data_IF_935851483583
#
_entry.id   IF_935851483583
#
_cell.length_a   1.000
_cell.length_b   1.000
_cell.length_c   1.000
_cell.angle_alpha   90.00
_cell.angle_beta   90.00
_cell.angle_gamma   90.00
#
_symmetry.space_group_name_H-M   'P 1'
#
loop_
_entity.id
_entity.type
_entity.pdbx_description
1 polymer ?
#
# COMPACT_ATOMS: atom_id res chain seq x y z
N UNK A 1 8.45 26.74 12.66
CA UNK A 1 8.02 25.96 11.00
C UNK A 1 6.63 26.45 11.47
N UNK A 2 6.28 26.57 9.96
CA UNK A 2 4.63 27.61 9.84
C UNK A 2 4.32 26.30 10.01
N UNK A 3 2.38 26.43 10.39
CA UNK A 3 1.91 25.24 10.12
C UNK A 3 1.39 24.14 8.64
N UNK A 4 1.75 25.55 7.87
CA UNK A 4 1.82 24.79 6.14
C UNK A 4 2.97 24.06 6.11
N UNK A 5 3.96 24.07 6.29
CA UNK A 5 5.20 22.93 6.13
C UNK A 5 4.98 21.69 7.14
N UNK A 6 4.07 21.69 8.23
CA UNK A 6 3.45 20.51 8.67
C UNK A 6 2.55 19.50 8.35
N UNK A 7 1.66 20.31 7.70
CA UNK A 7 0.53 19.58 7.01
C UNK A 7 1.19 18.73 5.93
N UNK A 8 2.17 19.25 5.10
CA UNK A 8 2.54 19.00 3.89
C UNK A 8 3.92 17.80 4.41
N UNK A 9 4.34 18.37 5.16
CA UNK A 9 5.42 16.99 6.20
C UNK A 9 4.58 15.75 6.23
N UNK A 10 3.43 15.90 7.11
CA UNK A 10 2.97 14.98 7.64
C UNK A 10 2.16 13.74 6.06
N UNK A 11 1.59 14.84 5.39
CA UNK A 11 1.17 13.97 3.73
C UNK A 11 2.15 12.91 3.51
N UNK A 12 3.36 14.15 3.31
CA UNK A 12 4.47 13.21 2.65
C UNK A 12 5.20 11.63 3.24
N UNK A 13 4.41 12.05 4.24
CA UNK A 13 5.03 10.70 5.66
C UNK A 13 4.28 9.55 4.97
N UNK A 14 2.42 10.35 5.33
CA UNK A 14 1.65 8.94 5.21
C UNK A 14 2.06 8.63 3.69
N UNK A 15 2.18 9.29 2.77
CA UNK A 15 2.21 8.63 1.37
C UNK A 15 4.11 7.54 1.33
N UNK A 16 4.74 8.11 2.44
CA UNK A 16 5.98 7.12 2.32
C UNK A 16 5.52 6.02 2.76
N UNK A 17 4.93 5.55 4.22
CA UNK A 17 4.58 4.82 4.98
C UNK A 17 3.80 3.80 4.13
N UNK A 18 2.42 4.38 3.55
CA UNK A 18 1.37 3.50 2.33
C UNK A 18 2.50 2.84 1.61
N UNK A 19 3.59 3.10 1.27
CA UNK A 19 4.49 2.32 -0.06
C UNK A 19 4.84 1.34 0.80
N UNK A 20 5.60 1.70 1.78
CA UNK A 20 6.82 0.55 2.59
C UNK A 20 6.01 -0.58 3.43
N UNK A 21 4.86 0.00 3.68
CA UNK A 21 4.19 -1.07 4.25
C UNK A 21 3.76 -2.39 2.91
N UNK A 22 3.08 -1.41 1.92
CA UNK A 22 2.58 -2.81 0.34
C UNK A 22 3.72 -3.24 0.51
N UNK A 23 4.63 -2.75 -0.07
CA UNK A 23 6.17 -3.31 -0.54
C UNK A 23 6.73 -4.66 0.76
N UNK A 24 6.69 -3.89 1.76
CA UNK A 24 7.00 -4.68 3.00
C UNK A 24 6.39 -6.02 3.26
N UNK A 25 4.75 -5.82 2.97
CA UNK A 25 4.51 -7.00 3.01
C UNK A 25 4.20 -8.00 1.58
N UNK A 26 4.12 -7.18 0.45
CA UNK A 26 4.35 -7.59 -0.89
C UNK A 26 5.36 -8.79 -0.74
N UNK A 27 6.47 -8.42 -0.42
CA UNK A 27 7.91 -9.42 -0.19
C UNK A 27 8.22 -10.12 0.64
N UNK A 28 7.34 -9.91 1.93
CA UNK A 28 7.30 -11.03 2.58
C UNK A 28 6.16 -12.10 2.49
N UNK A 29 5.26 -11.95 1.89
CA UNK A 29 4.19 -13.28 0.65
C UNK A 29 5.54 -14.00 0.12
N UNK A 30 5.98 -12.72 -0.84
CA UNK A 30 6.88 -13.60 -1.73
C UNK A 30 8.27 -14.59 -1.37
N UNK A 31 8.53 -14.63 -0.42
CA UNK A 31 9.65 -15.12 0.19
C UNK A 31 9.35 -16.11 1.42
N UNK A 32 7.69 -16.17 2.28
CA UNK A 32 6.92 -17.22 2.59
C UNK A 32 6.25 -17.97 1.61
N UNK A 33 5.63 -17.77 1.22
CA UNK A 33 4.70 -18.64 -0.09
C UNK A 33 5.25 -18.93 -1.45
N UNK A 34 6.21 -18.23 -1.53
CA UNK A 34 6.86 -18.43 -3.18
C UNK A 34 6.27 -17.83 -4.54
N UNK A 35 4.93 -17.85 -4.35
CA UNK A 35 3.92 -17.28 -5.18
C UNK A 35 2.84 -16.30 -4.44
N UNK A 36 2.45 -14.96 -5.04
CA UNK A 36 2.28 -13.79 -4.32
C UNK A 36 0.87 -13.84 -5.16
N UNK A 37 -0.16 -14.24 -4.24
CA UNK A 37 -1.67 -14.08 -5.45
C UNK A 37 -2.07 -12.91 -5.66
N UNK A 38 -1.87 -12.22 -6.36
CA UNK A 38 -2.36 -10.82 -7.07
C UNK A 38 -3.70 -10.20 -6.18
N UNK A 39 -4.65 -11.07 -6.33
CA UNK A 39 -6.35 -10.67 -5.37
C UNK A 39 -6.05 -10.80 -4.30
N UNK A 40 -5.57 -11.72 -3.16
CA UNK A 40 -5.34 -11.54 -1.71
C UNK A 40 -4.11 -10.13 -1.45
N UNK A 41 -2.92 -9.74 -2.12
CA UNK A 41 -2.28 -8.76 -2.17
C UNK A 41 -3.21 -7.49 -2.21
N UNK A 42 -4.02 -7.17 -3.66
CA UNK A 42 -4.98 -6.10 -3.66
C UNK A 42 -6.36 -5.97 -2.62
N UNK A 43 -6.61 -7.28 -2.06
CA UNK A 43 -7.74 -7.74 -1.49
C UNK A 43 -7.42 -7.19 -0.01
N UNK A 44 -6.27 -7.23 0.72
CA UNK A 44 -5.36 -7.16 1.95
C UNK A 44 -5.49 -5.36 1.94
N UNK A 45 -5.24 -5.14 1.15
CA UNK A 45 -4.67 -3.38 0.83
C UNK A 45 -6.43 -2.36 0.82
N UNK A 46 -7.15 -3.04 -0.12
CA UNK A 46 -8.37 -2.68 -0.12
C UNK A 46 -8.90 -2.66 1.16
N UNK A 47 -8.86 -3.86 1.92
CA UNK A 47 -9.48 -4.22 2.87
C UNK A 47 -8.88 -3.19 4.51
N UNK A 48 -7.37 -2.89 4.32
CA UNK A 48 -6.78 -2.07 5.34
C UNK A 48 -6.98 -0.46 5.09
N UNK A 49 -7.16 -0.35 3.58
CA UNK A 49 -7.57 1.20 3.38
C UNK A 49 -9.24 1.22 3.71
N UNK A 50 -9.96 0.39 3.98
CA UNK A 50 -10.92 0.98 4.65
C UNK A 50 -10.75 0.98 5.95
N UNK A 51 -10.56 -0.22 6.33
CA UNK A 51 -10.34 -0.19 7.99
C UNK A 51 -9.79 1.04 8.75
N UNK A 52 -9.10 1.75 8.05
CA UNK A 52 -7.72 2.88 8.46
C UNK A 52 -8.86 4.53 8.01
N UNK A 53 -9.59 4.32 6.78
CA UNK A 53 -10.83 5.38 6.57
C UNK A 53 -11.86 5.29 7.62
N UNK A 54 -12.49 3.83 7.91
CA UNK A 54 -13.07 3.97 8.91
C UNK A 54 -12.60 4.38 10.58
N UNK A 55 -11.69 4.19 11.16
CA UNK A 55 -10.90 4.61 12.59
C UNK A 55 -10.46 6.08 12.26
N UNK A 56 -9.57 6.34 11.76
CA UNK A 56 -9.21 7.70 11.70
C UNK A 56 -9.63 9.00 10.56
N UNK A 57 -10.66 8.30 9.77
CA UNK A 57 -11.52 9.18 8.96
C UNK A 57 -10.02 10.01 7.92
N UNK A 58 -10.92 10.90 6.62
CA UNK A 58 -10.48 11.06 5.61
C UNK A 58 -9.33 12.00 5.78
N UNK A 59 -8.56 12.24 6.92
CA UNK A 59 -7.14 12.89 7.20
C UNK A 59 -5.90 12.40 7.00
N UNK A 60 -6.24 10.85 6.54
CA UNK A 60 -4.82 10.16 6.16
C UNK A 60 -5.41 9.64 4.68
N UNK A 61 -6.20 10.46 3.49
CA UNK A 61 -6.65 10.11 2.36
C UNK A 61 -4.95 9.21 1.49
N UNK A 62 -4.04 10.03 1.29
CA UNK A 62 -2.70 10.04 0.80
C UNK A 62 -2.62 8.29 1.34
N UNK A 63 -2.45 8.06 2.51
CA UNK A 63 -1.77 6.90 2.86
C UNK A 63 -2.61 5.90 2.18
N UNK A 64 -3.83 5.79 2.15
CA UNK A 64 -5.53 4.88 1.51
C UNK A 64 -5.02 4.26 0.37
N UNK A 65 -4.66 5.46 -0.44
CA UNK A 65 -4.46 5.93 -2.14
C UNK A 65 -3.30 5.47 -2.61
N UNK A 66 -2.49 5.75 -1.97
CA UNK A 66 -0.92 5.05 -2.28
C UNK A 66 -0.94 3.73 -2.10
N UNK A 67 -1.69 2.98 -0.99
CA UNK A 67 -1.55 1.57 -0.67
C UNK A 67 -2.15 1.00 -2.02
N UNK A 68 -3.42 1.74 -1.83
CA UNK A 68 -3.70 0.41 -3.34
C UNK A 68 -3.12 0.95 -4.45
N UNK A 69 -2.28 1.78 -4.87
CA UNK A 69 -1.68 2.19 -6.01
C UNK A 69 -0.77 1.44 -6.71
N UNK A 70 0.18 1.29 -5.04
CA UNK A 70 1.49 0.69 -5.17
C UNK A 70 1.06 -1.24 -4.82
N UNK A 71 -0.27 -1.50 -4.53
CA UNK A 71 -0.79 -2.74 -4.50
C UNK A 71 -0.83 -3.03 -5.99
N UNK A 72 -1.42 -2.68 -6.69
CA UNK A 72 -2.35 -2.99 -8.00
C UNK A 72 -0.77 -3.19 -8.84
N UNK A 73 0.03 -2.15 -8.56
CA UNK A 73 1.75 -2.23 -9.63
C UNK A 73 2.13 -4.06 -9.03
N UNK A 74 2.56 -3.82 -7.52
CA UNK A 74 2.82 -5.22 -7.44
C UNK A 74 1.92 -6.14 -8.13
N UNK A 75 1.02 -6.21 -8.18
CA UNK A 75 -0.47 -7.32 -8.12
C UNK A 75 0.12 -7.53 -10.01
N UNK A 76 0.28 -6.32 -10.38
CA UNK A 76 0.98 -7.08 -12.13
C UNK A 76 2.07 -7.15 -12.39
N UNK A 77 2.88 -7.00 -11.20
CA UNK A 77 4.78 -7.27 -11.78
C UNK A 77 4.36 -8.50 -10.87
N UNK A 78 3.79 -9.24 -9.79
CA UNK A 78 4.20 -10.73 -9.70
C UNK A 78 3.44 -11.63 -10.33
N UNK A 79 2.38 -11.09 -11.31
CA UNK A 79 1.41 -11.87 -12.11
C UNK A 79 2.25 -11.58 -13.43
N UNK A 80 3.11 -10.75 -14.03
CA UNK A 80 3.38 -10.90 -14.79
C UNK A 80 4.94 -11.71 -14.95
N UNK A 81 5.61 -11.75 -13.30
CA UNK A 81 6.80 -12.69 -13.24
C UNK A 81 6.26 -13.97 -13.37
N UNK A 82 4.47 -14.06 -12.83
CA UNK A 82 4.83 -15.82 -12.50
C UNK A 82 4.29 -16.06 -14.08
N UNK A 83 3.71 -15.22 -15.28
CA UNK A 83 3.54 -15.34 -16.37
C UNK A 83 4.44 -15.94 -17.20
N UNK A 84 5.91 -15.46 -17.44
CA UNK A 84 7.43 -15.54 -17.93
C UNK A 84 8.04 -16.34 -17.13
N UNK A 85 7.15 -17.11 -16.29
CA UNK A 85 8.08 -18.23 -15.51
C UNK A 85 7.82 -19.70 -15.48
#
# INVERSE_FOLDING_TARGET
MTEYNRDELVTILQVLAGITLTVGYAFTINVYNSSVPAFALIGSAVGLAIIIGCWIGLKHLGFMLTMIFTSIVFAIYFNFGAMFS
#
